data_IF_945298455771
#
_entry.id   IF_945298455771
#
_cell.length_a   1.000
_cell.length_b   1.000
_cell.length_c   1.000
_cell.angle_alpha   90.00
_cell.angle_beta   90.00
_cell.angle_gamma   90.00
#
_symmetry.space_group_name_H-M   'P 1'
#
loop_
_entity.id
_entity.type
_entity.pdbx_description
1 polymer ?
#
# COMPACT_ATOMS: atom_id res chain seq x y z
N UNK A 1 11.10 3.75 5.46
CA UNK A 1 9.02 3.07 5.69
C UNK A 1 8.95 2.12 4.48
N UNK A 2 9.42 1.51 3.18
CA UNK A 2 9.35 0.79 2.47
C UNK A 2 9.62 -0.99 3.22
N UNK A 3 10.95 -0.80 3.82
CA UNK A 3 11.19 -2.28 4.39
C UNK A 3 9.97 -2.64 5.56
N UNK A 4 9.73 -2.08 6.26
CA UNK A 4 8.90 -2.01 7.68
C UNK A 4 7.24 -2.46 6.75
N UNK A 5 6.69 -1.96 5.83
CA UNK A 5 5.62 -2.39 4.90
C UNK A 5 5.97 -3.54 4.42
N UNK A 6 7.02 -3.98 3.25
CA UNK A 6 7.38 -5.25 3.05
C UNK A 6 7.85 -6.14 3.85
N UNK A 7 8.04 -5.93 4.67
CA UNK A 7 8.47 -7.08 5.81
C UNK A 7 6.77 -7.21 6.76
N UNK A 8 5.94 -6.43 7.14
CA UNK A 8 4.47 -6.84 7.50
C UNK A 8 3.72 -7.59 6.25
N UNK A 9 3.58 -7.33 5.06
CA UNK A 9 3.15 -7.94 3.81
C UNK A 9 3.95 -9.27 3.87
N UNK A 10 5.27 -9.38 4.27
CA UNK A 10 5.84 -10.85 3.84
C UNK A 10 5.02 -11.94 5.36
N UNK A 11 5.45 -11.04 6.46
CA UNK A 11 4.36 -11.84 7.69
C UNK A 11 3.25 -11.90 7.15
N UNK A 12 2.29 -11.06 6.99
CA UNK A 12 0.59 -11.51 6.63
C UNK A 12 0.79 -12.64 5.89
N UNK A 13 1.31 -12.46 4.54
CA UNK A 13 1.57 -13.54 3.93
C UNK A 13 1.55 -15.55 4.17
N UNK A 14 3.15 -14.71 4.86
CA UNK A 14 3.08 -16.39 5.78
C UNK A 14 2.50 -16.72 6.58
N UNK A 15 1.31 -15.73 7.49
CA UNK A 15 0.52 -16.19 8.23
C UNK A 15 -0.64 -16.91 7.64
N UNK A 16 -0.98 -16.26 6.43
CA UNK A 16 -2.29 -16.88 6.50
C UNK A 16 -2.50 -17.95 5.10
N UNK A 17 -1.19 -17.79 4.18
CA UNK A 17 -1.25 -18.59 2.92
C UNK A 17 -0.06 -19.91 3.73
N UNK A 18 0.99 -19.33 4.19
CA UNK A 18 1.48 -20.71 5.10
C UNK A 18 0.90 -21.43 6.27
N UNK A 19 0.21 -21.09 6.89
CA UNK A 19 -0.46 -21.28 8.37
C UNK A 19 0.43 -21.76 9.45
N UNK A 20 1.65 -20.37 9.08
CA UNK A 20 2.28 -20.61 10.47
C UNK A 20 2.17 -19.58 11.76
N UNK A 21 1.61 -20.66 12.26
CA UNK A 21 0.76 -20.11 13.80
C UNK A 21 2.00 -19.79 14.37
N UNK A 22 3.23 -20.08 14.72
CA UNK A 22 4.34 -19.75 15.26
C UNK A 22 4.62 -18.27 14.99
N UNK A 23 3.89 -17.28 14.39
CA UNK A 23 4.10 -15.92 14.71
C UNK A 23 3.17 -15.37 15.01
N UNK A 24 2.32 -16.08 15.23
CA UNK A 24 0.92 -15.24 15.82
C UNK A 24 1.29 -13.95 16.85
N UNK A 25 1.69 -13.98 17.83
CA UNK A 25 2.47 -12.77 18.74
C UNK A 25 2.79 -11.84 17.52
N UNK A 26 3.86 -12.39 17.12
CA UNK A 26 4.47 -11.17 16.11
C UNK A 26 3.48 -10.68 15.16
N UNK A 27 2.64 -11.29 14.48
CA UNK A 27 1.85 -10.60 13.69
C UNK A 27 0.55 -9.34 14.55
N UNK A 28 0.63 -9.83 15.74
CA UNK A 28 -0.84 -9.32 16.42
C UNK A 28 -0.06 -7.70 16.88
N UNK A 29 1.31 -7.85 16.86
CA UNK A 29 1.91 -6.78 17.37
C UNK A 29 2.57 -5.54 16.36
N UNK A 30 3.20 -6.33 15.13
CA UNK A 30 3.42 -5.71 13.79
C UNK A 30 1.67 -5.33 13.13
N UNK A 31 0.63 -5.87 13.73
CA UNK A 31 -0.94 -5.24 12.52
C UNK A 31 -1.03 -4.66 13.52
N UNK A 32 -1.09 -4.18 14.79
CA UNK A 32 -1.96 -3.27 16.07
C UNK A 32 -0.64 -1.79 15.56
N UNK A 33 0.75 -1.70 15.34
CA UNK A 33 1.72 -0.98 14.88
C UNK A 33 1.14 -0.10 13.58
N UNK A 34 0.58 -1.04 12.57
CA UNK A 34 0.66 -1.21 11.23
C UNK A 34 -1.20 -0.28 11.05
N UNK A 35 -2.01 -0.50 11.88
CA UNK A 35 -3.27 0.00 11.88
C UNK A 35 -2.87 1.71 11.20
N UNK A 36 -2.66 2.83 11.74
CA UNK A 36 -2.48 4.26 11.55
C UNK A 36 -2.19 3.98 10.28
N UNK A 37 -1.48 3.09 9.73
CA UNK A 37 -0.99 3.14 8.06
C UNK A 37 -2.21 3.00 7.12
N UNK A 38 -2.90 1.90 7.78
CA UNK A 38 -4.10 1.49 7.01
C UNK A 38 -5.97 2.58 7.00
N UNK A 39 -5.41 3.42 8.19
CA UNK A 39 -6.63 4.55 8.10
C UNK A 39 -6.05 5.57 7.32
N UNK A 40 -4.92 5.74 6.83
CA UNK A 40 -4.31 6.85 5.98
C UNK A 40 -4.44 6.16 4.53
N UNK A 41 -4.35 5.01 4.40
CA UNK A 41 -4.29 4.04 3.28
C UNK A 41 -3.52 3.97 2.23
N UNK A 42 -3.15 5.48 1.90
CA UNK A 42 -1.96 6.09 1.01
C UNK A 42 -1.25 6.98 1.34
N UNK A 43 -1.93 7.73 2.09
CA UNK A 43 -1.99 8.96 2.65
C UNK A 43 -0.26 8.77 2.93
N UNK A 44 0.16 10.12 2.84
CA UNK A 44 1.48 10.20 3.39
C UNK A 44 1.49 10.68 4.86
N UNK A 45 2.49 9.91 5.88
CA UNK A 45 2.61 10.32 7.30
C UNK A 45 2.77 11.87 7.06
N UNK A 46 1.82 12.37 8.06
CA UNK A 46 2.09 14.02 8.44
C UNK A 46 3.62 14.12 8.60
N UNK A 47 4.24 15.26 8.58
CA UNK A 47 6.02 15.55 8.37
C UNK A 47 5.78 15.65 10.12
N UNK A 48 6.40 14.58 10.50
CA UNK A 48 6.58 14.41 12.35
C UNK A 48 8.44 13.98 12.28
N UNK A 49 9.15 14.94 12.51
CA UNK A 49 10.40 15.02 12.77
C UNK A 49 10.85 13.12 13.98
N UNK A 50 11.13 12.58 13.05
CA UNK A 50 11.59 11.84 13.79
C UNK A 50 12.81 11.82 13.95
N UNK A 51 14.08 11.53 15.04
CA UNK A 51 15.02 11.08 15.12
C UNK A 51 15.65 10.08 14.41
N UNK A 52 16.35 10.22 13.48
CA UNK A 52 17.28 9.45 12.97
C UNK A 52 18.41 9.19 14.43
N UNK A 53 18.36 7.82 15.34
CA UNK A 53 19.65 7.98 16.28
C UNK A 53 20.88 7.54 15.80
N UNK A 54 20.94 7.40 14.73
CA UNK A 54 22.25 7.34 14.18
C UNK A 54 22.66 8.73 13.22
N UNK A 55 23.91 9.26 13.30
CA UNK A 55 24.20 10.51 12.77
C UNK A 55 25.21 9.44 11.62
N UNK A 56 24.59 9.96 10.03
CA UNK A 56 25.00 9.43 9.34
C UNK A 56 25.35 10.55 8.47
N UNK A 57 26.68 10.94 7.85
CA UNK A 57 27.11 11.71 7.00
C UNK A 57 26.32 11.94 5.27
N UNK A 58 25.72 12.73 5.20
CA UNK A 58 25.50 12.89 3.88
C UNK A 58 26.10 13.88 2.99
N UNK A 59 26.05 13.32 1.66
CA UNK A 59 26.72 14.03 0.94
C UNK A 59 25.94 15.31 0.33
N UNK A 60 26.40 16.62 -0.40
CA UNK A 60 25.42 17.68 -0.60
C UNK A 60 24.65 17.15 -1.96
N UNK A 61 25.01 16.11 -2.75
CA UNK A 61 24.05 15.42 -4.04
C UNK A 61 23.01 14.93 -3.60
N UNK A 62 23.18 13.64 -2.40
CA UNK A 62 22.45 13.22 -1.63
C UNK A 62 21.42 14.33 -1.01
N UNK A 63 21.50 15.03 -0.44
CA UNK A 63 20.58 16.12 0.22
C UNK A 63 19.50 17.25 -0.58
N UNK A 64 20.08 16.92 -2.09
CA UNK A 64 19.79 17.98 -3.24
C UNK A 64 18.41 16.56 -3.54
N UNK A 65 19.04 15.55 -3.68
CA UNK A 65 18.12 14.35 -4.39
C UNK A 65 16.71 14.31 -3.30
N UNK A 66 17.11 14.45 -2.16
CA UNK A 66 16.22 14.01 -0.57
C UNK A 66 14.98 15.18 -1.32
N UNK A 67 15.34 16.29 -1.08
CA UNK A 67 14.65 17.55 -1.24
C UNK A 67 13.94 17.21 -2.46
N UNK A 68 14.29 17.21 -3.47
CA UNK A 68 13.59 16.87 -4.91
C UNK A 68 12.33 15.65 -4.96
N UNK A 69 13.20 14.67 -4.00
CA UNK A 69 11.93 13.42 -3.63
C UNK A 69 10.78 13.95 -2.75
N UNK A 70 11.52 14.68 -1.66
CA UNK A 70 10.74 15.86 -0.61
C UNK A 70 9.11 16.15 -1.43
N UNK A 71 9.76 17.26 -2.36
CA UNK A 71 8.96 17.74 -2.68
C UNK A 71 7.78 17.01 -3.74
N UNK A 72 8.43 16.08 -4.57
CA UNK A 72 7.97 15.37 -5.76
C UNK A 72 6.29 14.14 -5.24
N UNK A 73 7.15 13.86 -3.45
CA UNK A 73 6.17 12.96 -3.32
C UNK A 73 5.10 13.66 -1.96
N UNK A 74 5.51 14.81 -1.92
CA UNK A 74 4.82 15.52 -0.51
C UNK A 74 5.48 15.20 0.80
N UNK A 75 6.31 14.37 0.90
CA UNK A 75 6.64 13.21 1.98
C UNK A 75 7.77 14.31 2.78
N UNK A 76 7.71 14.02 4.04
CA UNK A 76 8.53 14.40 5.20
C UNK A 76 9.86 14.28 4.33
N UNK A 77 11.34 15.42 4.76
CA UNK A 77 12.45 15.40 4.27
C UNK A 77 13.07 14.14 4.78
N UNK A 78 12.26 13.98 6.26
CA UNK A 78 13.34 12.24 6.93
C UNK A 78 12.77 11.31 5.97
N UNK A 79 11.47 11.33 6.17
CA UNK A 79 10.92 10.04 5.16
C UNK A 79 11.44 10.13 3.95
N UNK A 80 11.75 11.10 3.16
CA UNK A 80 12.75 10.61 1.54
C UNK A 80 14.05 10.93 2.00
N UNK A 81 14.93 10.49 2.89
CA UNK A 81 16.20 10.31 3.37
C UNK A 81 16.29 9.08 3.80
N UNK A 82 14.95 8.57 4.10
CA UNK A 82 15.14 7.06 4.80
C UNK A 82 14.46 6.40 3.13
N UNK A 83 13.91 6.65 2.72
CA UNK A 83 13.42 6.24 1.39
C UNK A 83 15.27 6.23 0.11
N UNK A 84 15.66 6.92 0.05
CA UNK A 84 16.67 7.51 -0.79
C UNK A 84 17.84 6.32 -0.06
N UNK A 85 18.14 6.20 1.37
CA UNK A 85 18.88 5.09 1.54
C UNK A 85 18.63 3.85 1.53
N UNK A 86 17.18 3.64 1.63
CA UNK A 86 16.83 2.01 0.99
C UNK A 86 17.10 2.16 -0.55
N UNK A 87 17.00 3.40 -1.47
CA UNK A 87 16.83 2.65 -2.87
C UNK A 87 18.62 2.40 -3.27
N UNK A 88 19.25 3.19 -2.41
CA UNK A 88 20.97 2.98 -2.66
C UNK A 88 21.04 1.71 -1.96
N UNK A 89 20.57 1.16 -1.13
CA UNK A 89 21.14 -0.42 -0.54
C UNK A 89 19.84 -1.69 -1.81
N UNK A 90 19.13 -0.67 -2.54
CA UNK A 90 18.71 -1.69 -3.33
C UNK A 90 19.09 -1.33 -4.86
N UNK A 91 20.15 -0.73 -4.83
CA UNK A 91 20.55 0.10 -6.37
C UNK A 91 21.64 -1.72 -6.97
N UNK A 92 21.96 -2.30 -6.09
CA UNK A 92 22.46 -3.66 -7.26
C UNK A 92 21.37 -4.45 -7.53
N UNK A 93 20.47 -4.29 -7.42
CA UNK A 93 18.60 -4.81 -8.17
C UNK A 93 18.55 -4.49 -9.33
N UNK A 94 18.98 -3.04 -9.56
CA UNK A 94 18.21 -2.34 -10.24
C UNK A 94 19.91 -1.60 -11.07
N UNK A 95 20.99 -1.99 -11.97
CA UNK A 95 21.96 -1.58 -12.27
C UNK A 95 21.70 0.01 -13.66
N UNK A 96 20.64 -0.02 -14.02
CA UNK A 96 20.37 0.69 -15.25
C UNK A 96 19.44 1.99 -14.48
N UNK A 97 19.55 1.63 -13.35
CA UNK A 97 18.62 3.10 -12.86
C UNK A 97 19.45 3.46 -12.03
N UNK A 98 19.13 5.11 -12.01
CA UNK A 98 19.54 5.95 -10.39
C UNK A 98 19.26 5.93 -9.28
N UNK A 99 20.03 6.24 -8.43
CA UNK A 99 18.84 6.10 -6.55
C UNK A 99 17.33 7.15 -7.06
N UNK A 100 17.47 7.80 -7.30
CA UNK A 100 16.29 8.85 -7.65
C UNK A 100 15.05 8.14 -8.52
N UNK A 101 15.21 7.03 -9.09
CA UNK A 101 14.55 6.55 -10.20
C UNK A 101 14.13 5.06 -9.42
N UNK A 102 14.93 4.52 -8.93
CA UNK A 102 14.71 3.35 -7.65
C UNK A 102 13.82 3.90 -6.53
N UNK A 103 14.08 5.02 -6.14
CA UNK A 103 13.43 5.60 -4.70
C UNK A 103 12.05 6.06 -5.34
N UNK A 104 11.59 6.43 -6.74
CA UNK A 104 10.38 6.25 -7.01
C UNK A 104 9.68 4.98 -7.31
N UNK A 105 10.05 4.12 -7.72
CA UNK A 105 9.95 2.37 -7.80
C UNK A 105 9.41 1.91 -6.46
N UNK A 106 10.65 2.23 -5.72
CA UNK A 106 9.96 2.01 -4.10
C UNK A 106 8.84 2.47 -3.49
N UNK A 107 8.83 3.68 -3.60
CA UNK A 107 7.34 4.57 -3.29
C UNK A 107 6.35 4.09 -3.77
N UNK A 108 6.56 3.00 -5.15
CA UNK A 108 4.99 3.16 -5.59
C UNK A 108 4.77 1.66 -5.14
N UNK A 109 5.94 0.64 -4.89
CA UNK A 109 5.89 -0.98 -4.26
C UNK A 109 5.56 -1.08 -2.88
N UNK A 110 5.96 0.15 -1.98
CA UNK A 110 5.19 0.47 -0.48
C UNK A 110 3.77 0.68 -0.76
N UNK A 111 3.27 1.30 -1.55
CA UNK A 111 1.81 1.17 -1.96
C UNK A 111 1.06 0.19 -2.21
N UNK A 112 1.79 -0.67 -2.98
CA UNK A 112 1.39 -2.11 -3.50
C UNK A 112 0.92 -2.96 -2.40
N UNK A 113 2.22 -2.84 -1.56
CA UNK A 113 2.17 -3.85 -0.53
C UNK A 113 1.38 -3.32 0.62
N UNK A 114 1.09 -2.16 0.78
CA UNK A 114 0.02 -1.84 1.79
C UNK A 114 -1.41 -2.49 1.09
N UNK A 115 -1.48 -2.46 0.08
CA UNK A 115 -2.95 -2.58 -0.26
C UNK A 115 -3.33 -3.77 -0.51
N UNK A 116 -2.11 -4.83 -0.94
CA UNK A 116 -1.94 -5.85 -0.88
C UNK A 116 -2.17 -7.00 0.62
N UNK A 117 -1.45 -6.19 1.38
CA UNK A 117 -1.89 -6.79 2.98
C UNK A 117 -2.98 -6.39 2.78
N UNK A 118 -3.63 -5.13 3.22
CA UNK A 118 -5.42 -5.29 3.31
C UNK A 118 -5.78 -6.39 2.53
N UNK A 119 -5.47 -6.54 1.21
CA UNK A 119 -6.54 -7.73 0.30
C UNK A 119 -6.14 -8.23 0.97
N UNK A 120 -4.87 -9.68 1.87
CA UNK A 120 -4.84 -10.74 1.83
C UNK A 120 -5.75 -10.61 3.40
N UNK A 121 -5.75 -9.74 4.34
CA UNK A 121 -6.41 -9.66 5.81
C UNK A 121 -8.15 -9.33 5.12
N UNK A 122 -8.57 -8.62 4.48
CA UNK A 122 -10.23 -8.91 3.91
C UNK A 122 -10.29 -10.55 3.19
N UNK A 123 -9.47 -11.17 2.67
CA UNK A 123 -9.74 -12.40 1.77
C UNK A 123 -9.76 -13.19 3.33
N UNK A 124 -8.71 -13.15 3.91
CA UNK A 124 -8.88 -14.12 5.78
C UNK A 124 -9.96 -13.44 6.27
N UNK A 125 -10.46 -13.03 6.39
CA UNK A 125 -11.53 -12.43 7.34
C UNK A 125 -12.78 -13.85 7.20
N UNK A 126 -13.22 -13.34 8.04
CA UNK A 126 -14.37 -14.94 8.67
C UNK A 126 -16.09 -13.98 7.57
N UNK A 127 -16.58 -15.15 7.15
CA UNK A 127 -17.32 -14.45 5.92
C UNK A 127 -18.08 -15.95 4.95
N UNK A 128 -19.02 -15.24 4.14
CA UNK A 128 -19.28 -16.42 3.46
C UNK A 128 -18.66 -17.17 2.51
N UNK A 129 -17.00 -16.85 2.25
CA UNK A 129 -16.37 -18.16 1.70
C UNK A 129 -15.49 -18.59 2.23
N UNK A 130 -15.53 -20.34 1.65
CA UNK A 130 -14.91 -21.39 2.77
C UNK A 130 -13.29 -21.11 2.68
N UNK A 131 -12.78 -20.36 2.48
CA UNK A 131 -10.93 -20.12 2.51
C UNK A 131 -10.51 -20.38 3.88
N UNK A 132 -11.43 -20.50 4.82
CA UNK A 132 -10.57 -20.19 6.50
C UNK A 132 -10.06 -21.76 7.28
N UNK A 133 -9.96 -22.55 6.23
CA UNK A 133 -9.40 -24.29 6.87
C UNK A 133 -7.74 -23.75 6.74
N UNK A 134 -6.92 -22.41 7.11
CA UNK A 134 -5.56 -22.42 7.47
C UNK A 134 -5.61 -21.25 8.53
N UNK A 135 -6.66 -20.44 8.46
CA UNK A 135 -6.82 -19.22 9.64
C UNK A 135 -7.61 -19.78 10.62
N UNK A 136 -8.11 -20.92 10.32
CA UNK A 136 -8.62 -21.43 12.01
C UNK A 136 -8.04 -22.58 12.73
N UNK A 137 -7.16 -22.33 12.41
CA UNK A 137 -5.60 -23.08 13.08
C UNK A 137 -5.65 -22.61 14.45
N UNK A 138 -5.38 -20.93 14.51
CA UNK A 138 -5.65 -19.79 15.56
C UNK A 138 -6.74 -18.83 15.57
N UNK A 139 -7.45 -19.44 16.72
CA UNK A 139 -8.74 -18.47 16.67
C UNK A 139 -8.22 -16.79 17.00
N UNK A 140 -7.35 -16.46 17.92
CA UNK A 140 -6.33 -15.39 18.25
C UNK A 140 -6.41 -14.56 16.83
N UNK A 141 -5.69 -15.44 16.05
CA UNK A 141 -5.27 -14.44 14.63
C UNK A 141 -6.66 -14.01 13.99
N UNK A 142 -7.65 -14.87 13.99
CA UNK A 142 -8.93 -14.67 13.41
C UNK A 142 -9.58 -13.62 13.54
N UNK A 143 -9.43 -13.49 15.10
CA UNK A 143 -10.17 -12.95 15.98
C UNK A 143 -9.71 -11.01 15.64
N UNK A 144 -7.79 -11.15 15.79
CA UNK A 144 -7.71 -10.03 15.68
C UNK A 144 -7.80 -9.21 14.08
N UNK A 145 -7.81 -10.21 13.18
CA UNK A 145 -8.19 -10.27 11.47
C UNK A 145 -9.58 -9.28 11.51
N UNK A 146 -10.53 -9.59 12.00
CA UNK A 146 -12.19 -9.30 11.97
C UNK A 146 -12.08 -8.37 13.12
N UNK A 147 -11.47 -7.61 14.13
CA UNK A 147 -11.69 -6.51 14.56
C UNK A 147 -10.61 -5.50 13.78
N UNK A 148 -9.75 -5.68 13.12
CA UNK A 148 -9.23 -4.52 12.26
C UNK A 148 -9.58 -4.52 11.52
N UNK A 149 -10.49 -5.30 10.81
CA UNK A 149 -10.91 -5.51 9.69
C UNK A 149 -12.25 -4.91 9.60
N UNK A 150 -13.01 -4.68 10.64
CA UNK A 150 -14.47 -4.18 11.26
C UNK A 150 -14.24 -2.69 11.39
N UNK A 151 -12.75 -2.53 12.09
CA UNK A 151 -12.56 -0.90 12.15
C UNK A 151 -12.41 0.01 11.19
N UNK A 152 -11.30 -0.54 10.50
CA UNK A 152 -11.38 0.06 8.86
C UNK A 152 -12.50 0.29 8.24
N UNK A 153 -13.32 -1.03 8.34
CA UNK A 153 -14.46 -0.30 7.65
C UNK A 153 -15.85 0.49 8.02
N UNK A 154 -15.89 0.61 9.46
CA UNK A 154 -16.67 1.50 9.93
C UNK A 154 -16.05 3.25 9.96
N UNK A 155 -14.64 3.17 10.02
CA UNK A 155 -13.81 3.80 9.85
C UNK A 155 -13.59 4.69 8.27
N UNK A 156 -14.67 4.30 7.15
CA UNK A 156 -15.07 4.94 6.25
C UNK A 156 -13.57 4.13 5.11
N UNK A 157 -13.28 2.96 4.89
CA UNK A 157 -12.71 2.19 4.33
C UNK A 157 -12.75 2.52 2.98
N UNK A 158 -14.33 2.00 2.53
CA UNK A 158 -14.97 2.18 1.24
C UNK A 158 -15.25 3.31 0.24
N UNK A 159 -15.32 4.26 0.86
CA UNK A 159 -15.19 5.29 0.85
C UNK A 159 -13.56 5.65 0.53
N UNK A 160 -12.64 5.63 0.79
CA UNK A 160 -11.05 5.78 0.74
C UNK A 160 -10.39 5.23 -0.50
N UNK A 161 -11.36 3.12 -0.52
CA UNK A 161 -10.81 2.75 -1.53
C UNK A 161 -11.73 3.22 -3.06
N UNK A 162 -12.60 4.06 -2.85
CA UNK A 162 -13.77 4.53 -4.14
C UNK A 162 -12.93 6.08 -4.63
N UNK A 163 -12.19 6.89 -3.78
CA UNK A 163 -11.15 7.95 -3.78
C UNK A 163 -10.25 7.36 -4.53
N UNK A 164 -9.57 6.70 -4.02
CA UNK A 164 -8.07 6.12 -4.42
C UNK A 164 -8.30 5.30 -5.88
N UNK A 165 -9.11 4.76 -6.12
CA UNK A 165 -9.16 3.71 -7.42
C UNK A 165 -8.86 4.68 -8.43
N UNK A 166 -9.35 5.90 -8.41
CA UNK A 166 -9.42 6.68 -9.77
C UNK A 166 -7.43 7.49 -10.29
N UNK A 167 -7.15 7.95 -8.74
CA UNK A 167 -5.65 8.17 -9.00
C UNK A 167 -4.65 7.24 -8.82
N UNK A 168 -5.05 5.75 -8.68
CA UNK A 168 -4.21 4.80 -8.88
C UNK A 168 -4.60 4.49 -10.47
N UNK A 169 -4.74 5.23 -11.31
CA UNK A 169 -4.39 5.21 -13.06
C UNK A 169 -3.08 5.43 -13.29
N UNK A 170 -2.86 3.95 -14.30
CA UNK A 170 -1.59 4.42 -14.77
C UNK A 170 -1.37 5.54 -15.33
N UNK A 171 -2.27 6.20 -16.38
CA UNK A 171 -2.26 7.00 -17.42
C UNK A 171 -1.87 8.62 -16.23
N UNK A 172 -2.52 8.64 -15.62
CA UNK A 172 -3.01 10.05 -14.53
C UNK A 172 -1.51 9.82 -13.55
N UNK A 173 -1.01 8.96 -13.42
CA UNK A 173 0.29 8.99 -12.41
C UNK A 173 1.35 8.97 -13.09
N UNK A 174 1.49 8.58 -14.50
CA UNK A 174 2.59 8.75 -15.50
C UNK A 174 2.60 9.88 -15.76
N UNK A 175 1.26 10.81 -16.36
CA UNK A 175 1.36 12.36 -16.45
C UNK A 175 2.03 12.83 -15.89
N UNK A 176 1.56 13.13 -14.43
CA UNK A 176 2.24 13.82 -13.43
C UNK A 176 4.10 13.02 -13.20
N UNK A 177 4.74 12.30 -13.26
CA UNK A 177 6.29 12.17 -13.27
C UNK A 177 6.86 12.48 -14.42
N UNK A 178 6.09 12.45 -15.86
CA UNK A 178 6.46 13.08 -16.93
C UNK A 178 6.71 14.46 -16.51
N UNK A 179 5.93 15.36 -16.01
CA UNK A 179 5.66 16.44 -15.78
C UNK A 179 6.75 16.98 -14.75
N UNK A 180 7.17 16.18 -13.72
CA UNK A 180 8.20 16.24 -13.09
C UNK A 180 9.63 15.03 -13.39
N UNK A 181 9.94 15.35 -14.68
CA UNK A 181 10.99 14.53 -15.18
C UNK A 181 11.57 13.21 -14.49
N UNK A 182 10.38 12.92 -13.56
CA UNK A 182 10.65 11.42 -12.73
C UNK A 182 10.37 10.28 -13.37
N UNK A 183 9.83 10.21 -14.48
CA UNK A 183 10.33 8.45 -15.24
C UNK A 183 11.62 8.42 -16.30
N UNK A 184 12.22 7.19 -15.78
CA UNK A 184 13.39 6.76 -16.70
C UNK A 184 13.14 6.12 -17.93
N UNK A 185 14.10 5.30 -18.08
CA UNK A 185 13.76 4.63 -19.00
C UNK A 185 13.07 3.71 -19.21
N UNK A 186 12.50 3.01 -20.61
CA UNK A 186 11.73 2.00 -20.81
C UNK A 186 11.18 0.70 -20.00
N UNK A 187 12.41 0.40 -19.53
CA UNK A 187 12.08 -0.58 -18.08
C UNK A 187 11.54 0.02 -17.09
N UNK A 188 12.05 1.25 -16.60
CA UNK A 188 11.55 1.65 -15.49
C UNK A 188 9.93 2.17 -16.02
N UNK A 189 9.45 2.55 -17.19
CA UNK A 189 8.15 3.07 -17.43
C UNK A 189 7.16 1.75 -17.15
N UNK A 190 7.89 0.53 -17.57
CA UNK A 190 6.91 -0.86 -17.36
C UNK A 190 6.52 -1.34 -16.12
N UNK A 191 7.59 -0.85 -15.67
CA UNK A 191 7.76 -1.35 -13.76
C UNK A 191 6.89 -0.44 -13.16
N UNK A 192 6.74 0.37 -13.26
CA UNK A 192 5.94 1.60 -12.73
C UNK A 192 4.47 1.17 -13.03
N UNK A 193 4.30 1.23 -14.39
CA UNK A 193 2.79 0.87 -14.85
C UNK A 193 1.98 -0.57 -14.37
N UNK A 194 2.96 -1.55 -14.25
CA UNK A 194 2.65 -2.67 -13.96
C UNK A 194 2.50 -2.51 -11.70
N UNK A 195 3.12 -1.88 -11.42
CA UNK A 195 2.90 -1.95 -9.95
C UNK A 195 1.47 -0.74 -9.74
N UNK A 196 1.39 0.16 -10.69
CA UNK A 196 0.31 1.09 -10.23
C UNK A 196 -0.90 0.10 -10.84
N UNK A 197 -0.67 -0.70 -11.98
CA UNK A 197 -2.09 -1.75 -12.63
C UNK A 197 -1.80 -2.97 -10.98
N UNK A 198 -0.81 -3.16 -10.76
CA UNK A 198 -1.64 -4.11 -9.81
C UNK A 198 -2.34 -3.16 -7.91
N UNK A 199 -2.08 -2.08 -7.69
CA UNK A 199 -2.31 -1.54 -7.00
C UNK A 199 -3.77 -1.22 -7.20
N UNK A 200 -4.27 -0.71 -8.49
CA UNK A 200 -5.54 -0.73 -9.05
C UNK A 200 -6.45 -1.95 -8.92
N UNK A 201 -5.97 -3.23 -9.11
CA UNK A 201 -6.27 -4.10 -9.16
C UNK A 201 -6.95 -4.83 -7.84
N UNK A 202 -5.45 -4.65 -7.03
CA UNK A 202 -5.62 -5.16 -5.51
C UNK A 202 -7.26 -4.52 -4.61
N UNK A 203 -6.96 -2.94 -4.96
CA UNK A 203 -7.69 -2.12 -4.48
C UNK A 203 -9.75 -2.48 -5.04
N UNK A 204 -9.64 -2.77 -5.82
CA UNK A 204 -10.60 -3.47 -7.09
C UNK A 204 -11.30 -4.37 -6.25
N UNK A 205 -10.38 -5.87 -5.85
CA UNK A 205 -10.29 -7.18 -5.08
C UNK A 205 -10.65 -6.77 -3.64
N UNK A 206 -10.40 -5.74 -2.61
CA UNK A 206 -10.57 -5.48 -1.77
C UNK A 206 -12.01 -5.11 -1.73
N UNK A 207 -12.90 -4.25 -2.64
CA UNK A 207 -14.32 -4.31 -2.49
C UNK A 207 -14.87 -5.45 -2.55
N UNK A 208 -14.53 -6.06 -4.12
CA UNK A 208 -15.27 -7.39 -3.87
C UNK A 208 -15.21 -8.28 -3.22
N UNK A 209 -14.07 -8.80 -2.92
CA UNK A 209 -13.92 -9.66 -1.49
C UNK A 209 -14.81 -9.63 -0.42
N UNK A 210 -14.98 -7.96 0.23
CA UNK A 210 -15.53 -7.48 1.34
C UNK A 210 -16.99 -7.68 0.93
N UNK A 211 -17.34 -7.68 -0.29
CA UNK A 211 -18.92 -7.92 -0.77
C UNK A 211 -18.95 -9.42 -0.92
N UNK A 212 -18.42 -10.12 -1.19
CA UNK A 212 -17.93 -11.38 -0.80
C UNK A 212 -18.62 -11.77 0.23
N UNK A 213 -17.86 -11.67 1.39
CA UNK A 213 -17.90 -12.07 2.33
C UNK A 213 -19.13 -11.48 3.57
N UNK A 214 -19.41 -10.07 3.64
CA UNK A 214 -20.39 -9.61 4.23
C UNK A 214 -21.61 -8.95 3.15
N UNK A 215 -22.89 -9.00 3.87
CA UNK A 215 -23.64 -7.81 2.86
C UNK A 215 -23.11 -6.35 2.96
N UNK A 216 -22.82 -5.81 1.74
CA UNK A 216 -23.17 -4.64 1.77
C UNK A 216 -24.41 -3.96 2.34
N UNK A 217 -24.41 -2.57 3.34
CA UNK A 217 -25.45 -1.87 3.78
C UNK A 217 -26.12 -1.33 2.43
N UNK A 218 -26.84 -0.50 2.46
CA UNK A 218 -27.60 0.26 1.13
C UNK A 218 -27.02 1.43 0.62
N UNK A 219 -26.07 2.20 1.89
CA UNK A 219 -25.14 3.59 2.07
C UNK A 219 -23.91 2.88 0.90
N UNK A 220 -23.23 2.06 1.19
CA UNK A 220 -22.57 1.59 0.65
C UNK A 220 -22.43 1.09 -0.48
N UNK A 221 -23.77 0.08 -0.96
CA UNK A 221 -24.09 -0.49 -2.05
C UNK A 221 -24.19 0.83 -2.96
N UNK A 222 -25.41 2.26 -3.07
CA UNK A 222 -25.08 3.31 -3.80
C UNK A 222 -24.05 3.63 -3.98
N UNK A 223 -23.15 4.19 -2.81
CA UNK A 223 -21.75 4.52 -2.85
C UNK A 223 -21.05 4.26 -4.44
N UNK A 224 -20.96 2.63 -4.00
CA UNK A 224 -20.40 1.85 -5.24
C UNK A 224 -21.39 1.79 -6.24
N UNK A 225 -22.16 2.25 -6.61
CA UNK A 225 -22.91 2.56 -7.68
C UNK A 225 -22.78 4.02 -8.34
N UNK A 226 -22.83 4.72 -7.56
CA UNK A 226 -22.38 5.70 -8.20
C UNK A 226 -21.10 6.18 -8.52
N UNK A 227 -20.43 5.68 -8.10
CA UNK A 227 -18.87 5.73 -8.53
C UNK A 227 -19.15 4.62 -9.82
N UNK A 228 -19.43 3.50 -9.98
CA UNK A 228 -19.26 2.79 -11.13
C UNK A 228 -19.94 3.66 -12.41
N UNK A 229 -21.74 4.52 -12.13
CA UNK A 229 -22.04 5.07 -13.12
C UNK A 229 -21.17 6.53 -13.54
N UNK A 230 -19.89 6.78 -12.98
CA UNK A 230 -19.35 7.94 -13.23
C UNK A 230 -18.44 7.46 -14.51
N UNK A 231 -17.81 5.98 -14.54
CA UNK A 231 -17.29 5.67 -15.46
C UNK A 231 -17.69 4.58 -16.69
N UNK A 232 -18.84 4.58 -16.38
CA UNK A 232 -19.96 4.61 -17.40
C UNK A 232 -19.99 5.33 -18.39
N UNK A 233 -20.01 4.98 -19.85
CA UNK A 233 -20.45 5.77 -20.93
C UNK A 233 -21.78 5.95 -21.07
N UNK A 234 -22.02 7.51 -21.22
CA UNK A 234 -24.01 7.98 -21.67
C UNK A 234 -24.70 6.64 -21.73
N UNK A 235 -25.77 5.92 -21.39
CA UNK A 235 -26.63 5.18 -22.49
C UNK A 235 -26.65 5.86 -24.01
N UNK A 236 -26.77 5.44 -24.69
CA UNK A 236 -26.89 5.48 -26.63
C UNK A 236 -28.83 5.53 -26.56
#
# INVERSE_FOLDING_TARGET
MWTSQKSLNSLVHSVIAEGRTDRAYEFDAELKKARPNFHALLKNPPITVRLIQQKICLSDDFIEEAIIVSDLFELNEMAAVELLLTAEGQQPSYPDLTRGLVAVLLYYDQQRCIVDTLRCLIEAREGRRWTVDSVTASPEVAKTINDVTASLWRDGLLGAILDLLPAANERLAAAKLEEQRALGNARHRRQFGALQSQVRHCLADCVFLWACQTPLGVEDLLAVMRFLQRDLPPAP
#
